data_IF_701554087072
#
_entry.id   IF_701554087072
#
_cell.length_a   1.000
_cell.length_b   1.000
_cell.length_c   1.000
_cell.angle_alpha   90.00
_cell.angle_beta   90.00
_cell.angle_gamma   90.00
#
_symmetry.space_group_name_H-M   'P 1'
#
loop_
_entity.id
_entity.type
_entity.pdbx_description
1 polymer ?
#
# COMPACT_ATOMS: atom_id res chain seq x y z
N UNK A 1 55.98 -33.42 30.58
CA UNK A 1 55.49 -34.42 29.56
C UNK A 1 55.10 -33.22 28.07
N UNK A 2 55.87 -33.46 27.14
CA UNK A 2 55.20 -34.14 25.80
C UNK A 2 54.37 -34.58 25.42
N UNK A 3 53.49 -34.01 24.28
CA UNK A 3 54.67 -34.33 22.89
C UNK A 3 53.77 -33.01 21.81
N UNK A 4 54.60 -32.55 21.16
CA UNK A 4 54.71 -31.63 20.26
C UNK A 4 54.29 -32.55 18.54
N UNK A 5 53.74 -32.98 17.77
CA UNK A 5 53.70 -33.17 16.73
C UNK A 5 53.11 -32.19 15.43
N UNK A 6 54.13 -31.45 14.89
CA UNK A 6 53.73 -31.12 13.37
C UNK A 6 54.20 -31.74 12.11
N UNK A 7 53.36 -31.69 11.21
CA UNK A 7 53.68 -31.92 9.86
C UNK A 7 51.78 -31.93 9.11
N UNK A 8 52.56 -31.29 7.27
CA UNK A 8 53.07 -31.24 6.75
C UNK A 8 52.67 -31.36 5.28
N UNK A 9 52.45 -30.57 4.55
CA UNK A 9 52.41 -30.22 2.82
C UNK A 9 51.70 -31.26 2.03
N UNK A 10 51.51 -30.38 1.33
CA UNK A 10 50.72 -31.36 -0.12
C UNK A 10 49.81 -30.58 -1.09
N UNK A 11 49.89 -29.67 -1.94
CA UNK A 11 49.81 -28.85 -3.35
C UNK A 11 49.38 -30.43 -4.16
N UNK A 12 48.56 -30.97 -4.69
CA UNK A 12 48.05 -31.60 -5.57
C UNK A 12 47.26 -30.60 -6.87
N UNK A 13 48.10 -30.09 -7.94
CA UNK A 13 47.58 -29.70 -8.73
C UNK A 13 46.54 -30.75 -9.71
N UNK A 14 45.08 -30.57 -9.78
CA UNK A 14 44.12 -31.42 -10.57
C UNK A 14 43.73 -30.68 -11.59
N UNK A 15 44.14 -30.94 -12.91
CA UNK A 15 43.78 -30.23 -13.91
C UNK A 15 42.66 -31.55 -14.42
N UNK A 16 41.55 -31.47 -14.61
CA UNK A 16 40.51 -31.54 -15.78
C UNK A 16 39.01 -31.18 -15.92
N UNK A 17 38.81 -30.26 -16.69
CA UNK A 17 37.58 -30.27 -17.50
C UNK A 17 36.08 -30.54 -16.59
N UNK A 18 35.22 -29.42 -17.03
CA UNK A 18 33.71 -30.19 -16.93
C UNK A 18 32.96 -29.25 -15.68
N UNK A 19 32.89 -27.80 -16.10
CA UNK A 19 31.35 -27.41 -15.41
C UNK A 19 30.57 -28.05 -16.19
N UNK A 20 29.76 -28.84 -15.08
CA UNK A 20 28.89 -29.16 -15.27
C UNK A 20 27.37 -28.46 -15.16
N UNK A 21 26.72 -28.55 -16.23
CA UNK A 21 25.48 -27.63 -16.37
C UNK A 21 24.59 -27.73 -15.64
N UNK A 22 24.71 -28.55 -14.49
CA UNK A 22 24.35 -28.84 -13.48
C UNK A 22 23.75 -27.76 -12.27
N UNK A 23 25.10 -27.50 -11.87
CA UNK A 23 24.93 -26.47 -10.53
C UNK A 23 24.46 -25.03 -10.77
N UNK A 24 24.64 -24.39 -11.83
CA UNK A 24 23.71 -23.05 -12.34
C UNK A 24 21.85 -23.19 -12.03
N UNK A 25 21.79 -24.87 -12.30
CA UNK A 25 20.26 -25.29 -12.28
C UNK A 25 19.74 -24.89 -10.81
N UNK A 26 20.71 -25.74 -10.05
CA UNK A 26 20.59 -26.30 -8.73
C UNK A 26 20.05 -25.02 -8.24
N UNK A 27 20.97 -23.67 -8.08
CA UNK A 27 21.03 -22.46 -7.31
C UNK A 27 19.88 -21.59 -8.08
N UNK A 28 19.24 -21.88 -9.32
CA UNK A 28 18.54 -21.60 -9.85
C UNK A 28 16.90 -21.84 -9.55
N UNK A 29 17.05 -22.89 -8.99
CA UNK A 29 15.67 -23.77 -8.36
C UNK A 29 15.69 -23.33 -7.20
N UNK A 30 16.67 -23.94 -6.53
CA UNK A 30 16.44 -23.16 -4.95
C UNK A 30 16.18 -21.90 -4.86
N UNK A 31 16.67 -20.91 -5.85
CA UNK A 31 16.16 -19.18 -5.84
C UNK A 31 14.65 -19.09 -5.85
N UNK A 32 14.02 -19.91 -7.36
CA UNK A 32 12.79 -20.15 -7.70
C UNK A 32 11.95 -20.24 -6.51
N UNK A 33 12.18 -21.55 -5.98
CA UNK A 33 11.34 -21.90 -4.81
C UNK A 33 11.67 -21.25 -3.41
N UNK A 34 12.72 -20.66 -3.37
CA UNK A 34 12.46 -19.44 -2.15
C UNK A 34 11.45 -18.58 -2.57
N UNK A 35 11.97 -18.41 -3.93
CA UNK A 35 10.73 -16.73 -3.94
C UNK A 35 9.31 -17.19 -4.13
N UNK A 36 9.29 -18.48 -4.29
CA UNK A 36 7.62 -19.37 -4.90
C UNK A 36 7.35 -19.72 -3.29
N UNK A 37 7.98 -19.98 -2.18
CA UNK A 37 7.82 -20.25 -1.20
C UNK A 37 7.59 -19.60 -0.28
N UNK A 38 7.92 -18.46 -0.18
CA UNK A 38 7.76 -16.64 0.35
C UNK A 38 6.54 -16.50 0.10
N UNK A 39 5.94 -16.63 -1.11
CA UNK A 39 4.35 -16.48 -1.84
C UNK A 39 3.23 -17.69 -1.49
N UNK A 40 3.89 -18.52 -0.88
CA UNK A 40 3.31 -19.62 -0.49
C UNK A 40 2.23 -19.86 1.24
N UNK A 41 3.47 -19.09 1.87
CA UNK A 41 3.01 -19.59 3.41
C UNK A 41 1.95 -18.58 3.89
N UNK A 42 1.06 -17.80 3.33
CA UNK A 42 -0.02 -16.94 3.70
C UNK A 42 -1.17 -18.04 3.63
N UNK A 43 -1.19 -19.39 3.97
CA UNK A 43 -2.21 -20.04 4.28
C UNK A 43 -2.74 -20.03 5.37
N UNK A 44 -4.13 -18.69 5.32
CA UNK A 44 -4.98 -18.50 6.47
C UNK A 44 -5.98 -19.58 7.02
N UNK A 45 -5.28 -19.49 8.10
CA UNK A 45 -5.83 -20.61 8.90
C UNK A 45 -7.53 -20.84 8.84
N UNK A 46 -8.09 -22.33 9.00
CA UNK A 46 -9.11 -22.14 7.66
C UNK A 46 -9.93 -22.12 8.43
N UNK A 47 -10.48 -21.35 9.72
CA UNK A 47 -11.57 -21.02 10.52
C UNK A 47 -12.50 -19.71 10.66
N UNK A 48 -11.42 -18.87 10.01
CA UNK A 48 -12.04 -17.17 9.90
C UNK A 48 -12.26 -16.61 8.73
N UNK A 49 -12.58 -17.64 7.77
CA UNK A 49 -13.27 -16.87 6.60
C UNK A 49 -14.40 -16.93 6.26
N UNK A 50 -14.87 -15.74 6.95
CA UNK A 50 -15.72 -14.79 7.11
C UNK A 50 -15.64 -14.18 5.94
N UNK A 51 -15.98 -14.12 4.66
CA UNK A 51 -15.93 -13.82 3.18
C UNK A 51 -16.64 -12.30 3.35
N UNK A 52 -15.51 -11.83 3.46
CA UNK A 52 -15.28 -10.30 3.69
C UNK A 52 -15.78 -9.52 2.09
N UNK A 53 -15.52 -10.42 1.33
CA UNK A 53 -16.70 -9.93 -0.02
C UNK A 53 -17.85 -9.49 0.13
N UNK A 54 -18.66 -10.28 0.54
CA UNK A 54 -20.34 -10.17 0.72
C UNK A 54 -20.53 -9.28 1.55
N UNK A 55 -19.78 -9.06 2.54
CA UNK A 55 -19.81 -7.79 4.02
C UNK A 55 -19.30 -6.35 3.22
N UNK A 56 -18.28 -6.78 2.52
CA UNK A 56 -18.15 -5.27 1.85
C UNK A 56 -18.54 -4.43 0.97
N UNK A 57 -19.66 -4.91 0.42
CA UNK A 57 -20.87 -4.32 -0.23
C UNK A 57 -21.79 -3.59 0.61
N UNK A 58 -22.02 -3.88 1.53
CA UNK A 58 -23.08 -4.01 2.81
C UNK A 58 -22.47 -3.00 3.41
N UNK A 59 -21.22 -2.98 4.01
CA UNK A 59 -20.60 -2.19 4.64
C UNK A 59 -20.32 -0.57 4.09
N UNK A 60 -20.17 -0.53 2.94
CA UNK A 60 -19.74 0.44 2.20
C UNK A 60 -21.14 1.41 2.08
N UNK A 61 -22.13 0.91 2.24
CA UNK A 61 -23.04 2.09 2.26
C UNK A 61 -23.51 2.58 3.55
N UNK A 62 -22.40 2.03 4.68
CA UNK A 62 -22.74 2.64 5.86
C UNK A 62 -21.63 3.83 6.21
N UNK A 63 -21.00 4.06 4.72
CA UNK A 63 -19.88 5.21 4.76
C UNK A 63 -20.48 6.31 4.26
N UNK A 64 -20.62 7.57 5.43
CA UNK A 64 -21.26 8.35 4.72
C UNK A 64 -19.80 9.71 4.92
N UNK A 65 -20.78 10.76 4.09
CA UNK A 65 -19.24 11.88 3.64
C UNK A 65 -18.89 12.66 4.74
N UNK A 66 -17.54 13.05 4.82
CA UNK A 66 -16.53 13.78 6.02
C UNK A 66 -16.91 15.19 5.61
N UNK A 67 -15.90 15.96 6.06
CA UNK A 67 -16.07 17.32 6.25
C UNK A 67 -15.74 17.79 4.74
N UNK A 68 -14.42 17.09 4.21
CA UNK A 68 -14.19 17.36 2.81
C UNK A 68 -14.82 17.35 1.62
N UNK A 69 -16.20 16.78 1.68
CA UNK A 69 -17.16 16.20 0.51
C UNK A 69 -18.58 16.69 1.11
N UNK A 70 -19.00 17.69 2.05
CA UNK A 70 -20.02 17.99 2.11
C UNK A 70 -20.32 18.96 1.19
N UNK A 71 -21.43 18.25 0.33
CA UNK A 71 -22.07 19.04 -0.61
C UNK A 71 -21.56 19.62 -2.19
N UNK A 72 -20.28 18.40 -2.17
CA UNK A 72 -19.05 17.53 -3.39
C UNK A 72 -19.08 16.29 -3.31
N UNK A 73 -18.44 16.16 -4.77
CA UNK A 73 -17.79 15.05 -4.50
C UNK A 73 -16.19 14.97 -4.95
N UNK A 74 -15.68 13.78 -4.51
CA UNK A 74 -14.27 14.15 -5.21
C UNK A 74 -13.73 14.37 -6.26
N UNK A 75 -14.44 14.13 -7.88
CA UNK A 75 -14.47 13.61 -8.69
C UNK A 75 -14.70 15.71 -9.09
N UNK A 76 -15.81 15.92 -8.80
CA UNK A 76 -16.07 17.38 -8.64
C UNK A 76 -14.61 18.07 -8.12
N UNK A 77 -14.50 18.00 -7.20
CA UNK A 77 -13.63 18.81 -6.43
C UNK A 77 -12.28 18.49 -7.26
N UNK A 78 -11.88 17.41 -7.86
CA UNK A 78 -10.72 16.92 -9.35
C UNK A 78 -10.94 18.17 -10.05
N UNK A 79 -12.18 17.86 -10.94
CA UNK A 79 -12.64 18.65 -12.01
C UNK A 79 -12.18 20.49 -11.71
N UNK A 80 -12.58 20.86 -10.48
CA UNK A 80 -11.98 22.19 -10.11
C UNK A 80 -10.83 22.92 -10.55
N UNK A 81 -9.70 21.96 -10.15
CA UNK A 81 -8.38 22.18 -10.11
C UNK A 81 -8.17 22.79 -11.38
N UNK A 82 -9.03 21.93 -12.92
CA UNK A 82 -8.68 22.54 -14.10
C UNK A 82 -7.23 22.21 -14.79
N UNK A 83 -6.59 20.90 -13.96
CA UNK A 83 -5.59 20.30 -14.22
C UNK A 83 -6.27 19.13 -15.19
N UNK A 84 -5.37 18.69 -16.93
CA UNK A 84 -4.88 17.51 -17.27
C UNK A 84 -4.78 16.49 -16.72
N UNK A 85 -3.86 16.50 -15.27
CA UNK A 85 -3.37 15.33 -14.82
C UNK A 85 -3.74 15.84 -13.38
N UNK A 86 -4.38 14.96 -12.58
CA UNK A 86 -5.23 15.51 -10.73
C UNK A 86 -5.28 13.94 -10.83
N UNK A 87 -5.57 13.83 -9.52
CA UNK A 87 -5.80 12.44 -8.76
C UNK A 87 -6.90 12.74 -7.84
N UNK A 88 -7.47 12.20 -7.40
CA UNK A 88 -8.61 12.53 -6.10
C UNK A 88 -8.60 10.98 -5.34
N UNK A 89 -8.11 11.33 -3.88
CA UNK A 89 -7.93 10.30 -3.46
C UNK A 89 -8.65 10.12 -2.46
N UNK A 90 -9.56 9.42 -2.02
CA UNK A 90 -11.01 9.11 -1.25
C UNK A 90 -10.02 8.13 0.16
N UNK A 91 -10.00 8.36 1.48
CA UNK A 91 -9.83 7.46 2.30
C UNK A 91 -11.19 7.45 3.37
N UNK A 92 -12.04 5.70 3.31
CA UNK A 92 -13.16 5.52 3.80
C UNK A 92 -12.35 4.87 5.27
N UNK A 93 -12.65 4.95 6.58
CA UNK A 93 -12.50 4.91 7.57
C UNK A 93 -13.65 3.50 8.25
N UNK A 94 -13.21 2.47 8.16
CA UNK A 94 -14.17 1.20 8.44
C UNK A 94 -14.29 0.54 9.87
N UNK A 95 -13.10 1.24 10.86
CA UNK A 95 -12.53 1.36 11.78
C UNK A 95 -13.15 2.05 13.39
N UNK A 96 -13.15 1.83 14.49
CA UNK A 96 -13.78 2.69 15.22
C UNK A 96 -12.93 3.35 15.97
N UNK A 97 -11.27 3.35 15.17
CA UNK A 97 -10.13 4.25 15.69
C UNK A 97 -10.12 5.14 14.73
N UNK A 98 -9.85 6.98 15.08
CA UNK A 98 -9.84 8.11 14.40
C UNK A 98 -8.64 7.89 13.96
N UNK A 99 -8.96 8.02 11.85
CA UNK A 99 -7.19 8.44 11.70
C UNK A 99 -7.01 9.91 11.77
N UNK A 100 -6.30 10.22 12.50
CA UNK A 100 -5.95 11.45 12.95
C UNK A 100 -4.24 12.00 12.18
N UNK A 101 -3.83 13.03 12.82
CA UNK A 101 -2.56 13.93 12.29
C UNK A 101 -2.35 13.66 10.81
N UNK A 102 -3.06 14.30 9.98
CA UNK A 102 -2.78 13.96 8.15
C UNK A 102 -2.11 14.67 7.61
N UNK A 103 -0.63 13.89 6.98
CA UNK A 103 0.62 14.65 6.22
C UNK A 103 0.21 14.10 4.72
N UNK A 104 0.85 15.11 4.12
CA UNK A 104 0.27 14.99 2.82
C UNK A 104 2.08 15.88 2.04
N UNK A 105 2.56 14.80 1.38
CA UNK A 105 3.77 15.29 0.63
C UNK A 105 3.65 15.13 -0.57
N UNK A 106 4.12 16.32 -1.57
CA UNK A 106 4.03 15.98 -3.19
C UNK A 106 5.54 15.62 -3.07
N UNK A 107 5.94 14.87 -4.50
CA UNK A 107 7.40 14.38 -4.97
C UNK A 107 7.12 15.02 -6.40
N UNK A 108 6.20 15.56 -6.95
CA UNK A 108 5.84 16.11 -8.25
C UNK A 108 4.39 16.87 -8.17
N UNK A 109 3.98 17.65 -8.45
CA UNK A 109 2.88 18.69 -8.31
C UNK A 109 2.23 19.40 -7.40
N UNK A 110 1.51 19.47 -7.39
CA UNK A 110 0.66 20.30 -5.77
C UNK A 110 -0.13 19.64 -4.98
N UNK A 111 -0.66 19.65 -3.78
CA UNK A 111 -1.71 19.38 -3.34
C UNK A 111 -2.97 20.57 -3.20
N UNK A 112 -4.07 20.71 -4.13
CA UNK A 112 -4.88 21.17 -3.58
C UNK A 112 -6.16 21.17 -2.84
N UNK A 113 -6.40 20.33 -1.93
CA UNK A 113 -7.03 19.41 -1.11
C UNK A 113 -5.96 18.86 -0.16
N UNK A 114 -5.86 19.27 1.36
CA UNK A 114 -4.79 18.63 1.80
C UNK A 114 -5.20 17.50 2.46
N UNK A 115 -4.82 16.73 3.12
CA UNK A 115 -5.57 15.42 3.53
C UNK A 115 -5.89 15.67 5.06
N UNK A 116 -7.31 15.47 5.43
CA UNK A 116 -7.77 15.72 6.36
C UNK A 116 -8.33 14.46 7.57
N UNK A 117 -8.24 14.74 8.81
CA UNK A 117 -8.89 13.28 9.88
C UNK A 117 -9.62 12.58 9.00
N UNK A 118 -10.12 11.67 9.25
CA UNK A 118 -10.91 10.65 8.70
C UNK A 118 -11.48 9.94 9.92
N UNK A 119 -12.61 10.14 10.50
CA UNK A 119 -13.40 9.88 11.43
C UNK A 119 -14.16 8.51 11.42
N UNK A 120 -14.38 7.86 12.51
CA UNK A 120 -15.23 6.15 12.41
C UNK A 120 -16.09 6.44 11.48
N UNK A 121 -16.74 5.57 10.67
CA UNK A 121 -17.64 5.77 9.62
C UNK A 121 -17.80 6.77 8.44
N UNK A 122 -16.55 7.32 8.33
CA UNK A 122 -16.54 8.44 7.43
C UNK A 122 -15.61 8.17 6.22
N UNK A 123 -15.84 8.86 5.12
CA UNK A 123 -14.86 9.21 4.51
C UNK A 123 -14.32 10.96 4.16
N UNK A 124 -13.27 11.04 3.52
CA UNK A 124 -12.67 12.25 3.59
C UNK A 124 -11.72 12.15 2.44
N UNK A 125 -11.47 13.05 1.35
CA UNK A 125 -10.86 13.07 0.12
C UNK A 125 -9.80 14.36 0.24
N UNK A 126 -8.68 14.11 -0.52
CA UNK A 126 -7.65 14.96 -0.78
C UNK A 126 -7.29 14.98 -2.16
N UNK A 127 -6.87 16.03 -2.75
CA UNK A 127 -6.52 16.57 -4.18
C UNK A 127 -5.79 16.80 -4.28
N UNK A 128 -4.22 16.12 -5.44
CA UNK A 128 -3.44 16.48 -6.02
C UNK A 128 -3.57 16.44 -7.47
N UNK A 129 -2.76 17.74 -7.84
CA UNK A 129 -2.34 17.77 -9.64
C UNK A 129 -1.13 18.56 -9.73
N UNK A 130 -1.31 18.07 -11.35
CA UNK A 130 0.36 18.88 -12.13
C UNK A 130 0.64 20.39 -11.76
N UNK A 131 1.93 20.48 -11.42
CA UNK A 131 2.08 21.75 -11.75
C UNK A 131 2.09 22.27 -13.01
N UNK A 132 0.85 23.79 -13.20
CA UNK A 132 0.82 24.27 -14.18
C UNK A 132 1.80 24.45 -15.49
N UNK A 133 1.57 24.41 -16.97
CA UNK A 133 2.44 24.87 -17.42
C UNK A 133 3.48 23.83 -17.62
N UNK A 134 3.52 22.88 -16.87
CA UNK A 134 4.87 21.85 -17.42
C UNK A 134 4.19 20.20 -17.98
N UNK A 135 4.97 20.06 -18.76
CA UNK A 135 4.76 18.47 -19.18
C UNK A 135 4.98 17.23 -18.00
N UNK A 136 4.72 17.56 -16.78
CA UNK A 136 4.39 16.83 -15.51
C UNK A 136 3.26 16.29 -15.02
N UNK A 137 3.31 15.17 -14.23
CA UNK A 137 2.23 14.12 -13.42
C UNK A 137 2.35 14.97 -12.46
N UNK A 138 1.68 14.27 -11.47
CA UNK A 138 1.40 14.29 -10.10
C UNK A 138 1.80 13.14 -9.26
N UNK A 139 2.13 13.13 -8.55
CA UNK A 139 3.16 11.94 -7.16
C UNK A 139 3.53 12.61 -6.18
N UNK A 140 3.42 11.61 -5.07
CA UNK A 140 3.43 11.74 -3.65
C UNK A 140 3.17 10.27 -2.22
N UNK A 141 3.02 11.21 -1.52
CA UNK A 141 2.89 10.11 -0.07
C UNK A 141 1.54 11.32 0.14
N UNK A 142 0.65 10.59 1.23
CA UNK A 142 -0.16 10.94 2.38
C UNK A 142 0.09 9.85 3.30
N UNK A 143 -0.61 9.82 4.60
CA UNK A 143 -0.40 9.49 5.50
C UNK A 143 -1.58 9.40 6.85
N UNK A 144 -2.10 8.24 7.32
CA UNK A 144 -2.62 8.53 8.83
C UNK A 144 -2.43 8.24 10.02
N UNK A 145 -2.63 8.74 11.09
CA UNK A 145 -1.96 8.08 12.11
C UNK A 145 -3.31 7.50 12.69
N UNK A 146 -2.94 6.30 13.20
CA UNK A 146 -4.35 5.44 14.34
C UNK A 146 -3.41 4.72 15.35
N UNK A 147 -4.13 4.81 16.67
CA UNK A 147 -3.81 4.72 18.08
C UNK A 147 -4.61 3.14 18.24
N UNK A 148 -4.36 2.11 18.35
CA UNK A 148 -4.62 0.61 19.02
C UNK A 148 -3.92 0.14 19.90
N UNK A 149 -4.15 0.05 21.30
CA UNK A 149 -3.80 -0.64 21.93
C UNK A 149 -2.67 -0.09 22.70
N UNK A 150 -2.57 1.07 22.75
CA UNK A 150 -1.89 2.09 23.44
C UNK A 150 -0.90 2.18 22.51
N UNK A 151 -0.27 1.75 21.37
CA UNK A 151 0.53 1.49 20.21
C UNK A 151 0.05 2.66 18.92
N UNK A 152 0.67 3.54 18.36
CA UNK A 152 0.37 4.07 17.51
C UNK A 152 1.12 3.64 16.05
N UNK A 153 0.36 3.79 15.14
CA UNK A 153 0.78 3.67 13.75
C UNK A 153 0.32 4.31 13.14
N UNK A 154 0.85 4.17 11.86
CA UNK A 154 0.73 5.07 10.32
C UNK A 154 0.08 3.88 9.05
N UNK A 155 -1.06 4.71 8.43
CA UNK A 155 -1.37 4.14 7.32
C UNK A 155 -0.76 5.08 6.38
N UNK A 156 -0.28 4.56 5.02
CA UNK A 156 0.41 5.48 3.83
C UNK A 156 -0.07 4.77 2.58
N UNK A 157 -0.02 5.72 1.88
CA UNK A 157 -0.73 5.92 0.90
C UNK A 157 0.09 6.60 -0.48
N UNK A 158 0.79 5.75 -1.33
CA UNK A 158 1.62 6.73 -2.04
C UNK A 158 0.71 6.43 -3.67
N UNK A 159 1.04 7.89 -4.23
CA UNK A 159 0.36 7.91 -5.71
C UNK A 159 1.66 8.19 -6.72
N UNK A 160 1.37 8.02 -8.10
CA UNK A 160 2.15 8.44 -8.91
C UNK A 160 1.38 8.31 -10.28
N UNK A 161 0.38 9.21 -10.95
CA UNK A 161 -0.02 9.72 -11.88
C UNK A 161 0.94 10.28 -13.02
N UNK A 162 1.43 9.80 -13.85
CA UNK A 162 2.51 10.53 -15.17
C UNK A 162 1.78 11.17 -16.11
N UNK A 163 2.70 12.26 -16.21
CA UNK A 163 1.98 12.84 -18.13
C UNK A 163 1.43 12.05 -18.63
N UNK A 164 2.90 11.10 -19.75
CA UNK A 164 2.50 10.27 -20.42
C UNK A 164 2.61 9.02 -20.16
N UNK A 165 1.32 8.89 -20.42
CA UNK A 165 0.56 7.44 -20.18
C UNK A 165 1.05 6.48 -21.66
N UNK A 166 2.00 6.86 -22.53
CA UNK A 166 1.68 5.58 -23.84
C UNK A 166 3.02 4.67 -23.11
N UNK A 167 4.40 5.41 -22.06
CA UNK A 167 5.17 4.69 -21.18
C UNK A 167 5.34 4.66 -20.20
N UNK A 168 4.34 4.84 -19.18
CA UNK A 168 4.30 4.76 -17.87
C UNK A 168 2.71 5.23 -17.49
N UNK A 169 2.21 4.15 -16.62
CA UNK A 169 1.22 3.98 -15.99
C UNK A 169 1.27 4.21 -14.30
N UNK A 170 0.00 4.36 -14.17
CA UNK A 170 -0.08 4.91 -12.82
C UNK A 170 0.19 4.35 -11.39
N UNK A 171 0.58 4.49 -10.67
CA UNK A 171 1.04 4.00 -9.48
C UNK A 171 0.42 3.55 -7.99
N UNK A 172 -0.22 2.66 -7.15
CA UNK A 172 -0.84 3.10 -5.79
C UNK A 172 0.47 2.02 -5.42
N UNK A 173 0.89 2.69 -4.07
CA UNK A 173 0.98 2.00 -3.03
C UNK A 173 0.54 2.39 -1.29
N UNK A 174 0.31 1.27 -1.31
CA UNK A 174 -0.32 1.31 0.96
C UNK A 174 0.30 0.36 1.14
N UNK A 175 0.33 0.96 2.94
CA UNK A 175 1.19 0.47 3.95
C UNK A 175 0.79 0.74 4.82
N UNK A 176 1.67 -0.19 6.29
CA UNK A 176 1.15 0.32 7.73
C UNK A 176 2.57 0.00 8.62
N UNK A 177 2.65 0.64 8.99
CA UNK A 177 4.01 0.78 10.47
C UNK A 177 3.79 1.49 11.25
N UNK A 178 4.62 1.29 12.50
CA UNK A 178 4.59 2.13 13.44
C UNK A 178 4.52 3.02 13.40
N UNK A 179 4.22 4.58 14.25
CA UNK A 179 4.25 6.12 13.90
C UNK A 179 6.16 6.21 14.26
N UNK A 180 6.60 6.98 12.90
CA UNK A 180 7.72 7.58 13.24
C UNK A 180 8.07 8.60 13.22
N UNK A 181 9.01 9.32 13.68
CA UNK A 181 9.33 11.06 13.68
C UNK A 181 9.07 11.28 12.17
N UNK A 182 9.49 10.90 11.47
CA UNK A 182 8.87 10.99 9.82
C UNK A 182 8.41 10.09 8.61
N UNK A 183 7.57 10.34 8.25
CA UNK A 183 6.55 9.08 7.28
C UNK A 183 8.00 8.88 6.17
N UNK A 184 8.23 7.69 5.16
CA UNK A 184 8.45 6.94 4.26
C UNK A 184 8.05 8.47 2.96
N UNK A 185 9.31 8.53 2.58
CA UNK A 185 9.37 9.26 1.40
C UNK A 185 8.42 8.39 0.12
N UNK A 186 7.93 9.55 -0.89
CA UNK A 186 7.66 8.98 -2.07
C UNK A 186 8.56 7.74 -2.97
N UNK A 187 10.07 8.36 -2.81
CA UNK A 187 11.08 7.52 -3.22
C UNK A 187 11.48 6.03 -2.77
N UNK A 188 11.11 5.85 -1.23
CA UNK A 188 10.83 4.99 -0.48
C UNK A 188 9.68 4.09 -0.99
N UNK A 189 8.72 4.08 -1.15
CA UNK A 189 7.68 3.56 -1.46
C UNK A 189 7.75 3.25 -3.02
N UNK A 190 8.19 4.37 -3.80
CA UNK A 190 8.20 3.62 -5.41
C UNK A 190 9.16 3.09 -5.92
N UNK A 191 10.49 3.33 -5.71
CA UNK A 191 11.61 2.62 -5.88
C UNK A 191 11.98 1.18 -5.23
N UNK A 192 11.44 1.48 -3.68
CA UNK A 192 12.35 -0.05 -2.92
C UNK A 192 11.58 -1.36 -3.33
N UNK A 193 11.44 -2.39 -3.20
CA UNK A 193 10.80 -3.79 -3.56
C UNK A 193 10.72 -4.53 -1.91
N UNK A 194 10.84 -4.07 -1.05
CA UNK A 194 10.40 -4.58 0.19
C UNK A 194 9.10 -4.19 0.74
N UNK A 195 8.41 -5.38 0.59
CA UNK A 195 7.14 -5.50 1.13
C UNK A 195 6.75 -5.94 2.32
N UNK A 196 8.08 -5.42 3.35
CA UNK A 196 7.43 -6.11 4.85
C UNK A 196 6.06 -4.90 5.29
N UNK A 197 6.26 -3.34 4.93
CA UNK A 197 5.32 -2.81 5.61
C UNK A 197 4.63 -2.33 4.73
N UNK A 198 4.61 -2.15 3.52
CA UNK A 198 3.94 -1.89 2.10
C UNK A 198 3.95 -2.60 1.29
N UNK A 199 2.61 -2.30 -0.15
CA UNK A 199 2.82 -2.78 -1.63
C UNK A 199 2.73 -1.89 -2.19
N UNK A 200 2.75 -2.05 -3.71
CA UNK A 200 2.52 -1.09 -4.45
C UNK A 200 2.19 -1.90 -5.94
N UNK A 201 1.39 -1.21 -6.59
CA UNK A 201 1.00 -1.70 -8.19
C UNK A 201 1.06 -0.90 -9.65
N UNK A 202 1.54 -1.02 -10.36
CA UNK A 202 1.34 -0.49 -11.50
C UNK A 202 -0.88 -0.61 -11.68
N UNK A 203 -1.67 0.26 -11.86
CA UNK A 203 -3.07 0.61 -12.72
C UNK A 203 -2.78 0.70 -13.85
N UNK A 204 -2.98 0.12 -15.12
CA UNK A 204 -2.55 0.07 -16.71
C UNK A 204 -4.16 -1.11 -17.04
N UNK A 205 -3.58 -2.72 -17.05
CA UNK A 205 -4.65 -3.40 -17.48
C UNK A 205 -5.26 -4.07 -16.51
N UNK A 206 -4.46 -3.85 -15.13
CA UNK A 206 -5.41 -4.57 -14.13
C UNK A 206 -4.93 -3.66 -13.25
N UNK A 207 -7.06 -3.29 -12.84
CA UNK A 207 -7.21 -2.52 -11.95
C UNK A 207 -7.56 -3.38 -10.26
N UNK A 208 -7.43 -4.43 -10.10
CA UNK A 208 -7.76 -5.20 -8.98
C UNK A 208 -7.56 -4.42 -7.83
N UNK A 209 -8.21 -4.95 -6.65
CA UNK A 209 -7.75 -3.79 -5.54
C UNK A 209 -6.32 -4.40 -4.79
N UNK A 210 -5.42 -3.63 -4.28
CA UNK A 210 -4.60 -3.94 -3.59
C UNK A 210 -4.90 -4.04 -2.30
N UNK A 211 -4.02 -5.04 -1.65
CA UNK A 211 -4.37 -5.24 -0.60
C UNK A 211 -3.19 -5.48 0.46
N UNK A 212 -2.89 -4.95 1.59
CA UNK A 212 -2.26 -5.55 2.79
C UNK A 212 -2.69 -5.04 4.11
N UNK A 213 -1.94 -6.35 4.61
CA UNK A 213 -2.56 -7.01 5.98
C UNK A 213 -1.89 -6.41 7.00
N UNK A 214 -1.40 -5.67 8.40
CA UNK A 214 -0.56 -5.76 9.45
C UNK A 214 -1.13 -5.49 10.36
N UNK A 215 -0.66 -5.70 11.62
CA UNK A 215 -1.01 -5.42 13.51
C UNK A 215 -3.05 -5.02 13.70
N UNK A 216 -3.24 -5.98 12.88
CA UNK A 216 -4.70 -6.58 13.01
C UNK A 216 -5.65 -5.38 12.31
N UNK A 217 -4.99 -4.47 11.54
CA UNK A 217 -5.78 -3.92 9.69
C UNK A 217 -5.67 -3.92 8.59
N UNK A 218 -6.06 -3.76 8.20
CA UNK A 218 -6.14 -3.98 6.12
C UNK A 218 -6.02 -2.96 5.93
N UNK A 219 -5.24 -2.64 5.15
CA UNK A 219 -5.73 -1.43 3.66
C UNK A 219 -6.03 -2.38 2.20
N UNK A 220 -6.81 -1.69 1.85
CA UNK A 220 -7.33 -1.89 0.42
C UNK A 220 -7.36 -0.66 -0.16
N UNK A 221 -6.82 -1.08 -1.61
CA UNK A 221 -6.63 0.62 -2.52
C UNK A 221 -7.20 -0.28 -3.66
N UNK A 222 -8.19 1.08 -4.50
CA UNK A 222 -7.80 0.64 -6.08
C UNK A 222 -7.90 2.08 -6.50
N UNK A 223 -7.17 2.28 -7.69
CA UNK A 223 -7.12 3.29 -8.42
C UNK A 223 -7.61 3.25 -10.36
N UNK A 224 -8.12 4.47 -10.61
CA UNK A 224 -8.17 4.28 -12.27
C UNK A 224 -7.40 4.89 -13.23
N UNK A 225 -7.56 4.18 -14.32
CA UNK A 225 -5.89 4.16 -15.42
C UNK A 225 -6.08 5.53 -16.19
N UNK A 226 -7.02 6.57 -15.97
CA UNK A 226 -6.44 7.94 -16.80
C UNK A 226 -5.53 8.87 -16.37
N UNK A 227 -5.75 10.14 -16.61
CA UNK A 227 -4.89 11.14 -15.90
C UNK A 227 -5.43 11.92 -15.07
N UNK A 228 -6.65 11.17 -15.00
CA UNK A 228 -7.73 11.97 -14.06
C UNK A 228 -8.50 11.12 -12.98
N UNK A 229 -7.19 9.90 -12.38
CA UNK A 229 -8.52 8.35 -11.87
C UNK A 229 -8.53 9.31 -10.22
N UNK A 230 -9.83 8.90 -9.33
CA UNK A 230 -10.52 8.50 -8.36
C UNK A 230 -9.51 7.48 -7.70
N UNK A 231 -8.88 7.35 -6.90
CA UNK A 231 -8.01 6.18 -6.20
C UNK A 231 -9.48 5.95 -4.90
N UNK A 232 -9.18 4.94 -4.32
CA UNK A 232 -10.27 4.91 -2.95
C UNK A 232 -9.26 3.81 -2.31
N UNK A 233 -9.30 4.35 -1.04
CA UNK A 233 -8.49 3.84 0.20
C UNK A 233 -9.50 3.39 1.08
N UNK A 234 -9.43 2.05 1.08
CA UNK A 234 -10.48 1.84 2.84
C UNK A 234 -9.45 1.05 3.57
N UNK A 235 -9.66 1.72 4.83
CA UNK A 235 -8.88 1.16 6.25
C UNK A 235 -10.16 0.43 7.19
N UNK A 236 -9.54 -1.04 7.19
CA UNK A 236 -10.31 -2.25 7.70
C UNK A 236 -9.58 -2.40 9.04
N UNK A 237 -10.49 -2.72 10.13
CA UNK A 237 -9.94 -3.66 10.82
C UNK A 237 -10.16 -4.96 11.18
N UNK A 238 -9.07 -5.98 11.02
CA UNK A 238 -9.59 -7.68 10.65
C UNK A 238 -10.43 -7.99 11.51
N UNK A 239 -10.88 -7.74 13.49
CA UNK A 239 -11.91 -7.92 13.92
C UNK A 239 -13.07 -7.47 13.34
N UNK A 240 -14.29 -7.55 13.88
CA UNK A 240 -15.33 -7.27 13.64
C UNK A 240 -15.92 -6.37 14.95
N UNK A 241 -15.10 -6.77 16.13
CA UNK A 241 -15.27 -5.82 17.28
C UNK A 241 -14.22 -4.63 17.35
N UNK A 242 -13.72 -4.55 16.05
CA UNK A 242 -12.79 -3.46 15.75
C UNK A 242 -13.81 -2.53 14.56
N UNK A 243 -14.42 -2.93 14.16
CA UNK A 243 -15.60 -1.96 13.35
C UNK A 243 -16.13 -0.85 14.12
N UNK A 244 -16.68 0.11 13.17
CA UNK A 244 -16.93 1.39 13.77
C UNK A 244 -18.74 0.71 13.83
N UNK A 245 -19.28 1.61 15.22
CA UNK A 245 -20.49 0.90 15.74
C UNK A 245 -21.87 0.49 14.69
N UNK A 246 -21.87 1.77 13.91
CA UNK A 246 -23.17 1.61 13.03
C UNK A 246 -23.07 0.26 12.08
N UNK A 247 -21.56 -0.38 11.55
CA UNK A 247 -21.13 -1.18 10.43
C UNK A 247 -21.30 -2.16 11.50
N UNK A 248 -20.89 -3.01 12.69
CA UNK A 248 -21.75 -3.54 13.24
C UNK A 248 -22.51 -4.16 13.15
N UNK A 249 -23.24 -3.33 13.50
CA UNK A 249 -24.88 -3.51 13.11
C UNK A 249 -25.29 -4.33 12.38
N UNK A 250 -24.90 -3.70 10.89
CA UNK A 250 -25.54 -4.62 9.54
C UNK A 250 -24.57 -5.54 8.72
N UNK A 251 -23.74 -5.76 9.70
CA UNK A 251 -23.34 -7.37 9.69
C UNK A 251 -23.99 -8.33 10.68
N UNK A 252 -24.13 -7.92 11.84
CA UNK A 252 -25.25 -9.43 12.89
C UNK A 252 -26.79 -8.94 12.40
N UNK A 253 -27.57 -8.01 11.58
CA UNK A 253 -28.18 -8.23 11.90
C UNK A 253 -28.67 -8.55 9.97
#
# INVERSE_FOLDING_TARGET
MKFCICLAFGLTVVFWTGLSYGSVISDLIDFKDSAAKSVKDYEFGSEEKRDFGATATLISAGIAAGTSLIGTTTSALAAQTGYQVTVGIEMENYSKWLLSDPRGANWWGQISTPPTSVKPRTKETMIAHKTGWLATGTSGVASWKFVKGGSAYRVIVMWSIPWNQNHNSNWLGIGILPEQPFDPSFNDMYYRTDNSWFVKKAYYRNTNTLRFCKYDVCVSGSMGTTHRPQATIRFIPQSVDDLAIGLKDMING
#
